data_IF_875149846811
#
_entry.id   IF_875149846811
#
_cell.length_a   1.000
_cell.length_b   1.000
_cell.length_c   1.000
_cell.angle_alpha   90.00
_cell.angle_beta   90.00
_cell.angle_gamma   90.00
#
_symmetry.space_group_name_H-M   'P 1'
#
loop_
_entity.id
_entity.type
_entity.pdbx_description
1 polymer ?
#
# COMPACT_ATOMS: atom_id res chain seq x y z
N UNK A 1 -8.70 -12.21 14.32
CA UNK A 1 -7.53 -12.16 14.62
C UNK A 1 -6.79 -10.48 14.53
N UNK A 2 -6.22 -10.44 15.77
CA UNK A 2 -5.36 -9.13 15.54
C UNK A 2 -3.93 -9.99 15.33
N UNK A 3 -3.44 -8.92 14.37
CA UNK A 3 -1.50 -9.52 14.31
C UNK A 3 -0.52 -7.95 13.92
N UNK A 4 -0.06 -7.78 14.99
CA UNK A 4 1.03 -6.58 14.92
C UNK A 4 2.26 -7.29 13.91
N UNK A 5 2.13 -5.99 12.60
CA UNK A 5 2.31 -5.64 11.95
C UNK A 5 3.93 -4.61 12.56
N UNK A 6 4.80 -4.88 12.22
CA UNK A 6 6.25 -4.26 12.37
C UNK A 6 6.81 -3.52 11.35
N UNK A 7 6.76 -2.40 10.68
CA UNK A 7 7.21 -1.59 9.61
C UNK A 7 8.18 -0.93 10.12
N UNK A 8 10.21 -1.04 9.62
CA UNK A 8 10.55 -0.25 10.14
C UNK A 8 11.04 0.81 8.96
N UNK A 9 10.46 0.89 7.91
CA UNK A 9 10.83 1.68 6.50
C UNK A 9 11.24 0.79 5.78
N UNK A 10 11.93 -0.27 6.01
CA UNK A 10 12.05 -1.32 4.87
C UNK A 10 11.86 -2.32 4.97
N UNK A 11 11.56 -3.17 5.99
CA UNK A 11 10.71 -4.95 6.25
C UNK A 11 9.38 -4.33 6.91
N UNK A 12 8.77 -5.03 6.37
CA UNK A 12 7.37 -5.85 7.49
C UNK A 12 7.92 -6.79 7.86
N UNK A 13 7.48 -7.35 9.67
CA UNK A 13 7.47 -8.19 10.28
C UNK A 13 6.31 -8.54 10.22
N UNK A 14 6.14 -9.60 9.86
CA UNK A 14 4.37 -10.13 10.13
C UNK A 14 4.78 -11.45 10.95
N UNK A 15 4.36 -11.75 12.29
CA UNK A 15 4.37 -12.70 13.39
C UNK A 15 4.22 -14.16 13.10
N UNK A 16 4.57 -14.96 13.02
CA UNK A 16 4.05 -16.20 12.50
C UNK A 16 4.24 -16.82 10.95
N UNK A 17 4.51 -15.89 10.40
CA UNK A 17 4.36 -15.99 8.56
C UNK A 17 5.86 -15.09 7.79
N UNK A 18 6.40 -13.99 8.46
CA UNK A 18 7.95 -14.28 7.85
C UNK A 18 8.24 -12.49 7.62
N UNK A 19 9.27 -12.26 6.91
CA UNK A 19 10.15 -11.01 6.97
C UNK A 19 9.82 -10.62 5.78
N UNK A 20 9.26 -9.37 5.32
CA UNK A 20 9.07 -9.21 4.12
C UNK A 20 9.71 -7.81 3.78
N UNK A 21 9.99 -7.80 2.19
CA UNK A 21 10.57 -6.36 2.10
C UNK A 21 9.96 -4.87 1.64
N UNK A 22 9.36 -4.40 2.55
CA UNK A 22 8.47 -3.65 2.23
C UNK A 22 8.77 -2.12 2.08
N UNK A 23 9.04 -2.05 1.28
CA UNK A 23 9.34 -0.67 0.26
C UNK A 23 8.36 0.57 0.25
N UNK A 24 7.89 1.71 0.63
CA UNK A 24 7.25 2.60 0.16
C UNK A 24 7.05 2.99 -1.15
N UNK A 25 7.13 3.16 -2.06
CA UNK A 25 6.75 2.40 -3.48
C UNK A 25 7.37 3.90 -4.32
N UNK A 26 8.43 4.65 -3.47
CA UNK A 26 8.82 6.15 -3.69
C UNK A 26 10.36 6.12 -3.37
N UNK A 27 11.75 6.59 -3.77
CA UNK A 27 12.62 6.74 -3.24
C UNK A 27 12.60 7.74 -2.36
N UNK A 28 13.46 7.75 -1.14
CA UNK A 28 13.21 9.16 -0.55
C UNK A 28 11.70 9.60 0.45
N UNK A 29 10.64 8.74 -0.19
CA UNK A 29 9.30 8.87 0.72
C UNK A 29 9.00 7.86 1.79
N UNK A 30 10.37 7.13 2.33
CA UNK A 30 10.42 5.72 3.08
C UNK A 30 10.46 6.12 4.55
N UNK A 31 10.66 7.47 4.68
CA UNK A 31 10.79 7.78 6.56
C UNK A 31 9.41 8.31 6.90
N UNK A 32 9.60 7.95 8.45
CA UNK A 32 8.34 8.01 9.41
C UNK A 32 8.12 10.03 9.46
N UNK A 33 8.82 10.28 8.92
CA UNK A 33 8.34 12.17 9.13
C UNK A 33 7.20 12.37 7.62
N UNK A 34 7.71 11.31 6.04
CA UNK A 34 6.76 12.03 5.24
C UNK A 34 5.48 10.61 4.99
N UNK A 35 5.06 10.46 6.52
CA UNK A 35 4.30 9.62 6.66
C UNK A 35 3.22 10.53 6.08
N UNK A 36 2.83 11.48 6.11
CA UNK A 36 1.43 12.40 5.43
C UNK A 36 1.78 13.00 3.81
N UNK A 37 2.80 12.27 3.11
CA UNK A 37 2.82 12.83 1.82
C UNK A 37 1.88 11.58 1.10
N UNK A 38 0.84 11.65 0.53
CA UNK A 38 0.00 10.67 -0.16
C UNK A 38 0.69 9.41 -0.87
N UNK A 39 1.97 9.43 -1.46
CA UNK A 39 2.67 8.13 -2.15
C UNK A 39 3.90 7.66 -1.02
N UNK A 40 3.69 8.40 0.29
CA UNK A 40 4.90 8.24 0.89
C UNK A 40 4.29 6.72 1.74
N UNK A 41 5.04 6.91 2.71
CA UNK A 41 4.94 5.80 3.96
C UNK A 41 3.78 5.85 4.53
N UNK A 42 2.95 4.23 4.86
CA UNK A 42 1.66 4.30 5.58
C UNK A 42 1.75 4.43 6.94
N UNK A 43 1.17 5.69 7.38
CA UNK A 43 1.20 6.12 8.87
C UNK A 43 1.04 4.80 10.03
N UNK A 44 1.95 5.10 10.52
CA UNK A 44 1.64 4.38 12.12
C UNK A 44 0.10 4.77 12.38
N UNK A 45 -0.45 3.13 13.16
CA UNK A 45 -1.55 2.86 13.32
C UNK A 45 -2.23 1.63 13.25
N UNK A 46 -3.42 1.55 13.58
CA UNK A 46 -4.12 0.49 13.52
C UNK A 46 -5.40 0.53 12.35
N UNK A 47 -4.82 -0.93 11.64
CA UNK A 47 -5.77 -1.04 9.98
C UNK A 47 -6.03 -2.58 10.38
N UNK A 48 -7.43 -2.60 9.76
CA UNK A 48 -8.25 -3.25 9.10
C UNK A 48 -7.61 -3.94 7.66
N UNK A 49 -7.27 -5.55 7.06
CA UNK A 49 -7.26 -5.90 5.96
C UNK A 49 -7.74 -6.81 5.48
N UNK A 50 -8.33 -6.46 4.25
CA UNK A 50 -9.22 -7.55 4.20
C UNK A 50 -8.30 -9.12 2.86
N UNK A 51 -7.98 -10.16 3.64
CA UNK A 51 -7.28 -10.95 2.76
C UNK A 51 -8.43 -11.82 1.79
N UNK A 52 -8.84 -11.25 0.57
CA UNK A 52 -9.74 -12.07 -0.80
C UNK A 52 -8.49 -11.70 -1.61
N UNK A 53 -8.39 -12.36 -2.27
CA UNK A 53 -7.64 -12.47 -3.72
C UNK A 53 -8.70 -11.45 -4.66
N UNK A 54 -8.64 -10.19 -5.12
CA UNK A 54 -9.72 -9.74 -6.26
C UNK A 54 -9.21 -9.84 -7.39
N UNK A 55 -8.13 -10.41 -7.98
CA UNK A 55 -7.63 -10.31 -9.35
C UNK A 55 -6.75 -8.99 -9.22
N UNK A 56 -6.62 -9.08 -11.15
CA UNK A 56 -5.59 -7.74 -11.48
C UNK A 56 -6.53 -6.62 -11.29
N UNK A 57 -5.68 -4.99 -10.85
CA UNK A 57 -6.17 -4.19 -10.23
C UNK A 57 -6.67 -3.26 -11.78
N UNK A 58 -7.91 -3.03 -11.60
CA UNK A 58 -8.19 -2.08 -12.83
C UNK A 58 -7.34 -0.47 -12.75
N UNK A 59 -7.52 -0.10 -14.03
CA UNK A 59 -6.96 1.18 -14.26
C UNK A 59 -7.78 1.81 -14.51
N UNK A 60 -8.17 2.85 -13.06
CA UNK A 60 -9.26 3.96 -13.45
C UNK A 60 -8.70 5.33 -14.31
N UNK A 61 -7.16 5.64 -13.98
CA UNK A 61 -6.88 6.52 -14.78
C UNK A 61 -5.67 6.30 -15.67
N UNK A 62 -5.50 6.18 -16.73
CA UNK A 62 -4.06 5.81 -17.51
C UNK A 62 -2.65 7.23 -17.52
N UNK A 63 -3.57 7.88 -17.16
CA UNK A 63 -2.89 9.45 -17.17
C UNK A 63 -2.09 9.66 -15.86
N UNK A 64 -2.71 9.15 -15.19
CA UNK A 64 -2.61 9.58 -13.31
C UNK A 64 -1.61 8.40 -12.75
N UNK A 65 -1.82 7.25 -13.41
CA UNK A 65 -1.71 6.11 -13.04
C UNK A 65 -2.55 5.50 -11.84
N UNK A 66 -3.51 5.90 -12.01
CA UNK A 66 -4.77 5.96 -10.82
C UNK A 66 -5.24 4.15 -10.76
N UNK A 67 -4.88 3.70 -10.13
CA UNK A 67 -5.65 2.29 -9.73
C UNK A 67 -7.23 2.26 -9.07
N UNK A 68 -8.27 1.75 -9.45
CA UNK A 68 -9.67 1.89 -8.97
C UNK A 68 -9.50 1.13 -7.61
N UNK A 69 -10.00 1.49 -7.07
CA UNK A 69 -10.36 0.58 -5.44
C UNK A 69 -10.30 -0.77 -5.38
N UNK A 70 -9.95 -1.55 -4.21
CA UNK A 70 -10.31 -2.64 -3.95
C UNK A 70 -10.68 -3.32 -2.38
N UNK A 71 -11.35 -4.10 -2.68
CA UNK A 71 -12.06 -4.73 -1.30
C UNK A 71 -11.12 -5.94 -0.82
N UNK A 72 -10.16 -5.87 -1.12
CA UNK A 72 -8.91 -6.89 -0.63
C UNK A 72 -7.74 -6.79 -1.29
N UNK A 73 -6.90 -7.92 -1.71
CA UNK A 73 -5.80 -8.33 -2.76
C UNK A 73 -5.88 -7.75 -3.78
N UNK A 74 -5.28 -7.25 -4.49
CA UNK A 74 -4.94 -7.56 -5.47
C UNK A 74 -3.39 -7.14 -6.37
N UNK A 75 -3.01 -8.14 -7.88
CA UNK A 75 -2.10 -7.36 -8.41
C UNK A 75 -2.24 -6.03 -9.20
N UNK A 76 -1.02 -5.70 -9.10
CA UNK A 76 -1.14 -4.82 -9.70
C UNK A 76 -0.63 -4.96 -11.44
N UNK A 77 -1.17 -4.71 -12.30
CA UNK A 77 -0.89 -4.46 -13.97
C UNK A 77 0.26 -4.27 -14.26
N UNK A 78 1.13 -4.89 -15.06
CA UNK A 78 2.75 -5.19 -15.54
C UNK A 78 2.70 -4.98 -17.27
N UNK A 79 3.60 -4.61 -17.36
CA UNK A 79 4.33 -4.74 -19.18
C UNK A 79 3.30 -4.23 -19.93
N UNK A 80 2.74 -4.86 -20.55
CA UNK A 80 2.07 -4.16 -21.65
C UNK A 80 0.68 -3.41 -21.19
N UNK A 81 -0.06 -4.40 -19.99
CA UNK A 81 -1.39 -4.04 -19.15
C UNK A 81 -0.80 -2.76 -18.29
N UNK A 82 0.17 -2.41 -18.22
CA UNK A 82 0.67 -1.15 -17.81
C UNK A 82 1.19 0.01 -18.10
N UNK A 83 1.37 -0.61 -19.08
CA UNK A 83 2.07 0.73 -19.80
C UNK A 83 2.60 1.90 -19.84
N UNK A 84 2.06 3.14 -19.69
CA UNK A 84 3.33 4.01 -19.26
C UNK A 84 3.27 4.04 -17.87
N UNK A 85 2.55 3.60 -17.28
CA UNK A 85 2.33 3.32 -15.62
C UNK A 85 3.02 2.50 -15.23
N UNK A 86 3.60 1.50 -15.74
CA UNK A 86 5.08 0.34 -15.62
C UNK A 86 5.83 1.05 -14.63
N UNK A 87 7.24 2.02 -15.50
CA UNK A 87 7.81 2.66 -14.46
C UNK A 87 7.39 2.83 -13.09
N UNK A 88 6.28 3.60 -13.21
CA UNK A 88 5.80 4.24 -11.91
C UNK A 88 5.89 2.94 -10.76
N UNK A 89 4.47 2.10 -11.40
CA UNK A 89 4.40 0.96 -10.71
C UNK A 89 4.99 -0.36 -10.13
N UNK A 90 6.42 -0.42 -10.90
CA UNK A 90 7.55 -0.67 -10.47
C UNK A 90 8.03 -0.50 -9.27
N UNK A 91 7.87 0.46 -8.90
CA UNK A 91 8.53 0.95 -7.73
C UNK A 91 7.33 0.20 -6.22
N UNK A 92 6.35 -0.20 -6.69
CA UNK A 92 5.34 -0.52 -5.73
C UNK A 92 5.03 -2.14 -5.89
N UNK A 93 5.80 -2.68 -6.07
CA UNK A 93 5.79 -4.09 -6.03
C UNK A 93 4.92 -4.81 -6.80
N UNK A 94 4.54 -6.05 -6.93
CA UNK A 94 3.76 -6.74 -7.74
C UNK A 94 2.12 -6.81 -7.00
N UNK A 95 1.69 -6.74 -5.97
CA UNK A 95 0.75 -6.83 -4.81
C UNK A 95 0.35 -5.49 -4.10
N UNK A 96 -1.05 -5.42 -4.03
CA UNK A 96 -1.53 -4.68 -3.29
C UNK A 96 -2.97 -4.89 -2.49
N UNK A 97 -2.60 -4.19 -1.42
CA UNK A 97 -4.02 -4.37 -0.20
C UNK A 97 -4.18 -3.17 0.16
N UNK A 98 -5.61 -2.92 -0.04
CA UNK A 98 -6.36 -2.09 1.07
C UNK A 98 -6.40 -1.78 2.25
N UNK A 99 -5.79 -0.97 2.95
CA UNK A 99 -5.73 -0.72 4.05
C UNK A 99 -6.68 0.47 4.74
N UNK A 100 -7.96 -0.45 5.67
CA UNK A 100 -9.05 0.47 6.62
C UNK A 100 -8.65 0.84 7.82
N UNK A 101 -8.24 2.60 7.97
CA UNK A 101 -7.65 2.65 9.67
C UNK A 101 -9.06 1.96 10.50
N UNK A 102 -8.44 1.30 11.47
CA UNK A 102 -9.14 0.53 12.87
C UNK A 102 -9.66 1.53 13.78
N UNK A 103 -9.26 2.36 13.86
CA UNK A 103 -9.44 3.94 15.41
C UNK A 103 -9.35 5.00 14.24
N UNK A 104 -10.53 6.05 15.10
CA UNK A 104 -10.16 7.28 14.63
C UNK A 104 -8.59 8.53 14.98
N UNK A 105 -8.11 7.30 15.79
CA UNK A 105 -6.67 7.99 16.15
C UNK A 105 -5.60 7.86 14.67
N UNK A 106 -5.69 6.83 14.24
CA UNK A 106 -5.44 6.01 12.96
C UNK A 106 -5.94 6.96 11.99
N UNK A 107 -6.65 7.08 11.73
CA UNK A 107 -7.78 7.73 10.74
C UNK A 107 -7.37 9.15 10.63
N UNK A 108 -7.12 10.14 11.95
CA UNK A 108 -6.93 11.26 12.26
C UNK A 108 -5.64 11.37 12.10
N UNK A 109 -4.15 10.66 11.80
CA UNK A 109 -2.77 10.83 11.78
C UNK A 109 -2.69 11.76 10.85
N UNK A 110 -3.18 11.49 9.71
CA UNK A 110 -2.36 12.47 8.74
C UNK A 110 -3.96 12.98 8.05
N UNK A 111 -3.96 14.03 8.42
CA UNK A 111 -5.85 15.00 8.17
C UNK A 111 -5.93 14.98 6.49
N UNK A 112 -6.61 13.88 5.98
CA UNK A 112 -7.46 13.22 4.87
C UNK A 112 -7.49 11.74 4.71
N UNK A 113 -8.54 11.82 3.97
CA UNK A 113 -8.78 10.10 3.66
C UNK A 113 -7.07 9.85 2.07
N UNK A 114 -6.53 8.83 2.99
CA UNK A 114 -5.58 8.71 1.73
C UNK A 114 -5.99 6.92 1.59
N UNK A 115 -5.74 6.57 0.26
CA UNK A 115 -5.97 5.19 -0.22
C UNK A 115 -5.15 4.18 -0.13
N UNK A 116 -3.99 4.16 1.23
CA UNK A 116 -2.75 3.33 1.48
C UNK A 116 -3.18 1.69 1.04
N UNK A 117 -2.22 1.48 0.08
CA UNK A 117 -2.36 -0.22 0.09
C UNK A 117 -0.33 -0.09 0.02
N UNK A 118 -0.86 -1.37 1.24
CA UNK A 118 0.28 -2.28 1.31
C UNK A 118 0.88 -3.11 0.48
N UNK A 119 2.34 -3.29 0.05
CA UNK A 119 3.21 -3.80 -1.31
C UNK A 119 3.74 -4.91 -0.46
N UNK A 120 3.26 -6.14 -0.53
CA UNK A 120 3.94 -7.31 -0.40
C UNK A 120 4.87 -7.59 -1.85
#
# INVERSE_FOLDING_TARGET
MAVRLTFDGQKLTWPGIGIFKATTGLPDLQWPDKQCVPDAAIPEGNYKLFIQFQGEAPIRNAADCDLGPSWGWSTIPRGQAAGTCEIYWANWGYNRIRLESADEKTRKACGGKRGGFLYP
#
